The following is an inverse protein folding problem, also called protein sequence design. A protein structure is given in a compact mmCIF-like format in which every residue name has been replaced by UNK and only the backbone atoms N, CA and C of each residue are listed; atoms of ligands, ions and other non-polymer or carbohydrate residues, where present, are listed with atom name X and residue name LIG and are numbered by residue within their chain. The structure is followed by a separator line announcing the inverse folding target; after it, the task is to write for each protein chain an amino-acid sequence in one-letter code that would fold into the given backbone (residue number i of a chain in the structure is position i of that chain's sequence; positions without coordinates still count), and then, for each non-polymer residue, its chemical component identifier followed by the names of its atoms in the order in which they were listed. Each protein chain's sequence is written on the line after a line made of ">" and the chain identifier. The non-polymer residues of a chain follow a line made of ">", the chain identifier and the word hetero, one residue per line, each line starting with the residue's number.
data_IF_992447795368
#
_entry.id   IF_992447795368
#
_cell.length_a   1.000
_cell.length_b   1.000
_cell.length_c   1.000
_cell.angle_alpha   90.00
_cell.angle_beta   90.00
_cell.angle_gamma   90.00
#
_symmetry.space_group_name_H-M   'P 1'
#
loop_
_entity.id
_entity.type
_entity.pdbx_description
1 polymer ?
#
# COMPACT_ATOMS: atom_id res chain seq x y z
N UNK A 1 -16.85 8.72 -1.85
CA UNK A 1 -15.80 8.71 -2.64
C UNK A 1 -14.48 9.79 -2.75
N UNK A 2 -13.51 9.47 -2.45
CA UNK A 2 -12.33 10.15 -2.25
C UNK A 2 -11.08 9.77 -3.32
N UNK A 3 -10.14 10.21 -3.46
CA UNK A 3 -8.95 9.98 -4.59
C UNK A 3 -7.97 9.99 -2.97
N UNK A 4 -6.80 8.67 -2.32
CA UNK A 4 -6.48 8.63 -1.62
C UNK A 4 -5.21 8.22 -2.40
N UNK A 5 -4.31 8.78 -2.09
CA UNK A 5 -2.70 8.19 -2.06
C UNK A 5 -1.42 7.66 -1.08
N UNK A 6 -1.41 6.36 -1.42
CA UNK A 6 -0.94 5.97 -0.28
C UNK A 6 0.58 5.23 -0.68
N UNK A 7 1.44 6.28 0.08
CA UNK A 7 2.88 6.01 0.61
C UNK A 7 3.28 5.23 1.12
N UNK A 8 4.33 3.71 0.79
CA UNK A 8 5.28 2.94 1.37
C UNK A 8 6.56 2.76 1.23
N UNK A 9 7.48 2.97 1.91
CA UNK A 9 8.58 3.16 2.20
C UNK A 9 9.26 1.78 2.35
N UNK A 10 10.41 1.46 1.89
CA UNK A 10 10.97 0.21 1.45
C UNK A 10 11.44 -1.00 2.44
N UNK A 11 11.37 -0.34 3.61
CA UNK A 11 10.92 -1.31 5.10
C UNK A 11 9.70 -1.56 5.04
N UNK A 12 8.32 -0.95 4.70
CA UNK A 12 6.94 -1.59 4.31
C UNK A 12 7.03 -2.62 3.38
N UNK A 13 7.78 -2.43 2.66
CA UNK A 13 7.93 -3.56 1.54
C UNK A 13 9.04 -4.75 1.64
N UNK A 14 9.82 -4.82 2.48
CA UNK A 14 10.84 -5.49 2.74
C UNK A 14 10.97 -6.90 2.90
N UNK A 15 9.85 -7.75 2.20
CA UNK A 15 9.97 -9.33 1.91
C UNK A 15 8.18 -9.31 1.40
N UNK A 16 8.13 -10.35 0.87
CA UNK A 16 6.61 -11.06 0.57
C UNK A 16 5.04 -10.85 1.60
N UNK A 17 5.71 -11.00 2.93
CA UNK A 17 5.17 -10.55 3.92
C UNK A 17 4.55 -9.44 4.17
N UNK A 18 5.57 -8.64 4.32
CA UNK A 18 5.41 -7.52 4.00
C UNK A 18 4.36 -6.49 3.25
N UNK A 19 4.82 -6.84 2.10
CA UNK A 19 4.08 -6.59 0.28
C UNK A 19 2.57 -7.15 0.84
N UNK A 20 2.08 -8.28 1.17
CA UNK A 20 1.19 -8.63 1.62
C UNK A 20 0.15 -7.73 2.33
N UNK A 21 1.01 -7.44 3.27
CA UNK A 21 0.50 -6.51 4.80
C UNK A 21 0.03 -5.01 4.34
N UNK A 22 0.73 -4.76 3.06
CA UNK A 22 0.37 -3.50 1.88
C UNK A 22 -0.27 -3.95 1.62
N UNK A 23 -0.88 -4.92 0.41
CA UNK A 23 -1.49 -5.27 -0.42
C UNK A 23 -3.26 -5.13 0.66
N UNK A 24 -2.96 -6.04 1.90
CA UNK A 24 -4.63 -5.63 2.40
C UNK A 24 -4.91 -4.38 3.30
N UNK A 25 -4.03 -3.78 3.07
CA UNK A 25 -4.46 -1.81 3.62
C UNK A 25 -4.94 -1.21 2.41
N UNK A 26 -4.56 -1.19 1.56
CA UNK A 26 -4.83 -0.51 -0.09
C UNK A 26 -6.08 -1.36 -0.64
N UNK A 27 -6.47 -2.70 -0.42
CA UNK A 27 -7.60 -3.31 -0.46
C UNK A 27 -8.93 -2.65 0.33
N UNK A 28 -8.05 -2.79 1.69
CA UNK A 28 -9.45 -1.92 2.53
C UNK A 28 -9.35 -0.91 2.49
N UNK A 29 -8.73 0.20 2.01
CA UNK A 29 -9.09 2.00 1.92
C UNK A 29 -9.97 2.07 0.65
N UNK A 30 -9.90 0.95 -0.70
CA UNK A 30 -10.66 0.29 -1.95
C UNK A 30 -12.05 0.02 -1.54
N UNK A 31 -12.30 -0.84 -0.83
CA UNK A 31 -13.12 -1.69 -0.45
C UNK A 31 -14.18 -0.20 0.53
N UNK A 32 -13.69 0.29 1.17
CA UNK A 32 -14.17 1.90 1.67
C UNK A 32 -14.89 2.75 0.63
N UNK A 33 -14.72 2.39 -0.74
CA UNK A 33 -15.55 3.08 -1.21
C UNK A 33 -14.38 4.35 -2.29
N UNK A 34 -13.00 4.21 -2.04
CA UNK A 34 -11.96 5.55 -2.34
C UNK A 34 -11.31 4.66 -3.45
N UNK A 35 -10.82 5.66 -4.26
CA UNK A 35 -9.92 5.46 -5.68
C UNK A 35 -8.47 5.75 -5.04
N UNK A 36 -7.79 4.50 -5.21
CA UNK A 36 -6.48 4.49 -4.63
C UNK A 36 -5.29 4.66 -5.29
N UNK A 37 -4.36 5.15 -5.65
CA UNK A 37 -3.11 5.52 -5.80
C UNK A 37 -1.84 5.05 -5.20
N UNK A 38 -1.16 4.19 -5.37
CA UNK A 38 -0.39 3.40 -4.49
C UNK A 38 1.11 4.36 -5.22
N UNK A 39 1.89 4.27 -4.48
CA UNK A 39 3.85 4.86 -4.87
C UNK A 39 4.08 4.13 -3.81
N UNK A 40 5.66 3.07 -3.94
CA UNK A 40 6.33 2.38 -3.13
C UNK A 40 8.14 2.78 -3.64
N UNK A 41 8.92 2.64 -2.93
CA UNK A 41 10.15 2.54 -3.06
C UNK A 41 10.45 1.28 -3.15
N UNK A 42 11.96 1.41 -3.44
CA UNK A 42 12.50 0.09 -3.89
C UNK A 42 11.99 -1.12 -2.50
N UNK A 43 12.74 -2.44 -2.19
CA UNK A 43 12.60 -3.04 -1.31
C UNK A 43 13.75 -2.94 -0.54
N UNK A 44 13.60 -2.30 0.41
CA UNK A 44 14.45 -2.06 1.43
C UNK A 44 14.53 -2.60 2.90
N UNK A 45 15.46 -2.99 3.65
CA UNK A 45 15.20 -3.54 4.81
C UNK A 45 14.71 -3.27 6.03
#
# INVERSE_FOLDING_TARGET
>A
MSLIVQKFGGSSVADAESIKRVAKRVVETRKGGNQVVVAVSAMGD
#
